data_IF_396432191833
#
_entry.id   IF_396432191833
#
_cell.length_a   1.000
_cell.length_b   1.000
_cell.length_c   1.000
_cell.angle_alpha   90.00
_cell.angle_beta   90.00
_cell.angle_gamma   90.00
#
_symmetry.space_group_name_H-M   'P 1'
#
loop_
_entity.id
_entity.type
_entity.pdbx_description
1 polymer ?
#
# COMPACT_ATOMS: atom_id res chain seq x y z
N UNK A 1 4.18 -31.13 21.34
CA UNK A 1 4.52 -30.84 19.93
C UNK A 1 4.60 -29.43 19.50
N UNK A 2 5.51 -29.07 19.20
CA UNK A 2 6.59 -27.67 19.20
C UNK A 2 5.65 -26.80 18.02
N UNK A 3 4.74 -26.28 17.91
CA UNK A 3 3.91 -25.21 17.11
C UNK A 3 5.16 -24.23 16.82
N UNK A 4 6.45 -24.22 15.76
CA UNK A 4 7.05 -23.10 16.00
C UNK A 4 6.73 -22.70 14.14
N UNK A 5 5.48 -22.12 14.88
CA UNK A 5 4.76 -21.25 14.14
C UNK A 5 5.37 -19.93 14.04
N UNK A 6 6.69 -19.52 13.38
CA UNK A 6 7.51 -18.31 13.17
C UNK A 6 6.13 -17.60 12.51
N UNK A 7 5.55 -15.97 13.40
CA UNK A 7 4.41 -15.25 13.05
C UNK A 7 5.03 -15.02 11.54
N UNK A 8 4.20 -15.31 11.19
CA UNK A 8 3.90 -14.99 9.01
C UNK A 8 4.60 -13.46 9.27
N UNK A 9 5.42 -12.94 8.73
CA UNK A 9 6.29 -11.82 8.40
C UNK A 9 5.25 -11.03 8.09
N UNK A 10 4.79 -9.63 8.92
CA UNK A 10 3.60 -8.84 8.68
C UNK A 10 4.12 -8.38 7.36
N UNK A 11 3.73 -9.23 6.31
CA UNK A 11 4.04 -8.25 5.01
C UNK A 11 3.06 -8.47 4.10
N UNK A 12 1.78 -7.70 4.68
CA UNK A 12 0.74 -6.89 4.42
C UNK A 12 0.75 -6.66 2.97
N UNK A 13 -0.17 -6.94 1.93
CA UNK A 13 -0.03 -6.28 0.97
C UNK A 13 -1.22 -4.90 0.82
N UNK A 14 -0.61 -4.15 -0.06
CA UNK A 14 -1.57 -2.70 -0.45
C UNK A 14 -1.65 -2.43 -1.14
N UNK A 15 -3.36 -1.65 -1.72
CA UNK A 15 -3.57 -1.48 -2.91
C UNK A 15 -3.22 0.43 -2.47
N UNK A 16 -2.51 0.49 -3.65
CA UNK A 16 -1.66 2.15 -3.87
C UNK A 16 -1.64 2.52 -5.23
N UNK A 17 -1.42 3.46 -5.92
CA UNK A 17 -1.22 4.81 -6.63
C UNK A 17 -0.15 5.34 -6.68
N UNK A 18 0.57 5.96 -7.86
CA UNK A 18 1.86 6.89 -7.73
C UNK A 18 1.26 8.52 -7.40
N UNK A 19 2.31 8.46 -6.83
CA UNK A 19 1.61 10.33 -6.81
C UNK A 19 2.42 11.07 -8.07
N UNK A 20 1.45 11.37 -8.58
CA UNK A 20 1.41 12.28 -10.08
C UNK A 20 3.00 13.68 -9.82
N UNK A 21 2.67 14.13 -8.73
CA UNK A 21 3.95 15.23 -8.55
C UNK A 21 5.29 14.39 -8.03
N UNK A 22 5.88 13.34 -7.51
CA UNK A 22 6.66 12.87 -6.75
C UNK A 22 7.04 11.90 -7.07
N UNK A 23 6.10 10.89 -7.46
CA UNK A 23 6.37 9.16 -7.81
C UNK A 23 6.44 8.75 -6.81
N UNK A 24 6.15 9.32 -5.46
CA UNK A 24 6.16 8.20 -4.08
C UNK A 24 4.78 7.40 -3.96
N UNK A 25 4.67 6.51 -3.60
CA UNK A 25 3.47 5.15 -3.23
C UNK A 25 2.24 5.92 -2.44
N UNK A 26 1.55 5.98 -2.80
CA UNK A 26 0.03 6.56 -1.85
C UNK A 26 -0.45 5.18 -2.05
N UNK A 27 -0.66 4.44 -0.49
CA UNK A 27 -1.29 3.47 -0.20
C UNK A 27 -2.64 4.03 0.60
N UNK A 28 -3.94 3.15 -0.17
CA UNK A 28 -5.12 4.01 0.10
C UNK A 28 -6.07 2.31 0.48
N UNK A 29 -5.53 1.25 0.78
CA UNK A 29 -6.52 0.08 0.74
C UNK A 29 -5.28 -0.67 1.47
N UNK A 30 -6.28 -2.10 2.15
CA UNK A 30 -5.28 -3.06 2.38
C UNK A 30 -5.39 -3.83 1.52
N UNK A 31 -4.73 -5.13 0.79
CA UNK A 31 -5.70 -5.81 -0.15
C UNK A 31 -5.73 -7.12 0.75
N UNK A 32 -6.72 -7.43 1.15
CA UNK A 32 -7.41 -8.78 1.41
C UNK A 32 -7.11 -10.29 0.60
N UNK A 33 -7.03 -9.77 -0.56
CA UNK A 33 -6.88 -11.20 -1.85
C UNK A 33 -5.36 -11.93 -1.52
N UNK A 34 -4.57 -11.35 -0.64
CA UNK A 34 -2.93 -11.71 -0.67
C UNK A 34 -2.38 -11.42 -1.91
N UNK A 35 -2.81 -10.71 -2.89
CA UNK A 35 -2.39 -11.12 -4.15
C UNK A 35 -3.02 -11.63 -5.23
N UNK A 36 -4.08 -12.33 -4.97
CA UNK A 36 -4.47 -13.25 -6.15
C UNK A 36 -6.14 -12.39 -7.04
N UNK A 37 -6.54 -11.85 -6.71
CA UNK A 37 -8.09 -11.65 -7.16
C UNK A 37 -7.68 -9.69 -7.96
N UNK A 38 -7.58 -9.48 -9.05
CA UNK A 38 -7.27 -7.97 -9.66
C UNK A 38 -8.35 -7.21 -8.83
N UNK A 39 -7.73 -5.80 -8.48
CA UNK A 39 -8.63 -5.10 -7.76
C UNK A 39 -9.89 -4.30 -8.15
N UNK A 40 -10.80 -4.15 -7.78
CA UNK A 40 -11.94 -4.00 -8.51
C UNK A 40 -11.58 -2.26 -8.65
N UNK A 41 -12.35 -1.58 -9.77
CA UNK A 41 -12.16 0.20 -9.93
C UNK A 41 -12.76 0.60 -9.43
N UNK A 42 -12.14 1.70 -8.28
CA UNK A 42 -12.81 2.38 -7.74
C UNK A 42 -13.82 3.30 -7.64
N UNK A 43 -15.14 4.09 -7.54
CA UNK A 43 -15.45 4.78 -8.74
C UNK A 43 -15.09 6.22 -8.45
N UNK A 44 -14.60 6.64 -7.26
CA UNK A 44 -14.23 7.43 -7.71
C UNK A 44 -12.70 8.10 -6.04
N UNK A 45 -11.81 8.37 -6.56
CA UNK A 45 -10.45 7.79 -5.81
C UNK A 45 -9.31 9.37 -5.70
N UNK A 46 -10.03 10.17 -5.07
CA UNK A 46 -9.61 11.39 -4.28
C UNK A 46 -8.45 11.22 -3.91
N UNK A 47 -7.17 11.53 -3.78
CA UNK A 47 -5.73 11.22 -2.56
C UNK A 47 -5.13 12.32 -2.50
N UNK A 48 -4.14 12.03 -1.23
CA UNK A 48 -3.62 13.33 -1.19
C UNK A 48 -2.03 12.66 -0.88
N UNK A 49 -1.16 13.04 -1.16
CA UNK A 49 0.35 12.53 -0.94
C UNK A 49 0.62 12.31 0.44
N UNK A 50 0.82 11.28 1.18
CA UNK A 50 1.35 11.26 2.67
C UNK A 50 2.52 12.20 3.15
N UNK A 51 3.73 12.07 1.89
CA UNK A 51 4.76 12.98 2.32
C UNK A 51 4.80 13.93 2.71
N UNK A 52 5.31 14.40 3.61
CA UNK A 52 4.85 15.63 4.34
C UNK A 52 5.64 17.15 3.52
N UNK A 53 6.82 16.93 2.33
CA UNK A 53 7.30 17.74 1.81
C UNK A 53 6.17 17.82 0.08
N UNK A 54 5.51 16.66 -0.44
CA UNK A 54 4.90 16.93 -1.33
C UNK A 54 3.14 17.38 -0.50
N UNK A 55 2.20 16.57 -0.38
CA UNK A 55 0.94 16.84 0.06
C UNK A 55 -0.14 17.57 -1.38
N UNK A 56 0.36 16.85 -2.34
CA UNK A 56 -0.19 17.07 -3.50
C UNK A 56 -1.38 16.09 -3.26
N UNK A 57 -2.71 16.32 -3.65
CA UNK A 57 -3.74 16.22 -3.94
C UNK A 57 -4.40 16.17 -5.04
N UNK A 58 -5.31 15.13 -5.79
CA UNK A 58 -5.78 14.89 -7.11
C UNK A 58 -6.50 13.59 -7.64
N UNK A 59 -7.50 14.10 -8.32
CA UNK A 59 -7.98 12.58 -8.51
C UNK A 59 -7.04 11.68 -9.14
N UNK A 60 -7.32 10.41 -9.02
CA UNK A 60 -6.67 8.82 -9.14
C UNK A 60 -7.90 8.16 -9.40
N UNK A 61 -8.90 8.32 -10.49
CA UNK A 61 -10.21 7.36 -10.61
C UNK A 61 -9.57 6.04 -11.34
N UNK A 62 -9.16 6.93 -12.77
CA UNK A 62 -8.63 6.75 -13.76
C UNK A 62 -6.90 6.05 -13.29
N UNK A 63 -6.62 5.94 -12.54
CA UNK A 63 -4.85 5.96 -12.05
C UNK A 63 -4.57 4.03 -12.23
N UNK A 64 -3.77 3.65 -12.68
CA UNK A 64 -3.07 2.08 -12.40
C UNK A 64 -3.18 2.09 -11.35
N UNK A 65 -4.25 1.58 -10.41
CA UNK A 65 -3.87 0.54 -9.36
C UNK A 65 -2.31 -0.11 -9.23
N UNK A 66 -1.84 -0.44 -8.37
CA UNK A 66 -0.87 -1.21 -7.98
C UNK A 66 -0.53 -1.97 -6.45
N UNK A 67 0.10 -3.23 -6.28
CA UNK A 67 0.23 -3.71 -5.25
C UNK A 67 1.80 -3.36 -4.49
N UNK A 68 1.35 -2.87 -3.34
CA UNK A 68 2.80 -2.70 -2.53
C UNK A 68 2.91 -3.45 -1.29
N UNK A 69 4.01 -3.71 -0.96
CA UNK A 69 4.12 -4.55 0.39
C UNK A 69 4.75 -3.55 0.99
N UNK A 70 4.23 -3.04 2.49
CA UNK A 70 5.00 -2.65 3.45
C UNK A 70 6.17 -3.40 3.78
N UNK A 71 7.60 -3.25 4.06
CA UNK A 71 8.61 -3.79 4.37
C UNK A 71 8.25 -3.62 5.66
N UNK A 72 8.21 -4.58 6.74
CA UNK A 72 8.26 -4.59 8.37
C UNK A 72 8.94 -4.02 8.22
N UNK A 73 9.29 -2.59 9.41
CA UNK A 73 10.41 -1.75 9.62
C UNK A 73 11.32 -2.69 10.69
N UNK A 74 12.35 -2.21 10.08
CA UNK A 74 13.48 -3.49 11.12
C UNK A 74 13.38 -2.69 12.31
N UNK A 75 12.84 -4.08 12.86
CA UNK A 75 13.16 -3.90 14.86
C UNK A 75 14.03 -3.49 15.08
N UNK A 76 14.78 -1.89 15.13
CA UNK A 76 16.36 -1.85 15.87
C UNK A 76 15.90 -2.40 17.35
N UNK A 77 16.77 -4.29 17.00
CA UNK A 77 16.77 -4.59 18.52
C UNK A 77 17.95 -3.56 19.16
N UNK A 78 18.04 -3.09 20.48
CA UNK A 78 18.84 -1.57 21.18
C UNK A 78 19.86 -1.78 21.49
#
# INVERSE_FOLDING_TARGET
>A
MHISHWSKVDARWYLGVHCQKCGAPILFALDHSDGETEPASAGKLVLTCVLAGCRHQADYTTAVVARFQKQPAAKNEA
#
